data_IF_641782119687
#
_entry.id   IF_641782119687
#
_cell.length_a   1.000
_cell.length_b   1.000
_cell.length_c   1.000
_cell.angle_alpha   90.00
_cell.angle_beta   90.00
_cell.angle_gamma   90.00
#
_symmetry.space_group_name_H-M   'P 1'
#
loop_
_entity.id
_entity.type
_entity.pdbx_description
1 polymer ?
#
# COMPACT_ATOMS: atom_id res chain seq x y z
N UNK A 1 -24.89 9.59 -4.31
CA UNK A 1 -23.79 9.69 -3.84
C UNK A 1 -23.22 8.74 -5.58
N UNK A 2 -22.21 9.10 -6.12
CA UNK A 2 -22.01 8.43 -7.16
C UNK A 2 -21.60 6.81 -7.17
N UNK A 3 -21.93 5.80 -7.37
CA UNK A 3 -22.16 4.51 -7.67
C UNK A 3 -20.48 4.29 -7.85
N UNK A 4 -20.00 4.73 -8.28
CA UNK A 4 -18.53 4.15 -8.69
C UNK A 4 -17.86 4.59 -7.63
N UNK A 5 -18.23 5.51 -6.63
CA UNK A 5 -17.10 6.00 -5.46
C UNK A 5 -17.00 5.40 -4.37
N UNK A 6 -18.32 4.63 -4.19
CA UNK A 6 -19.28 4.05 -3.13
C UNK A 6 -18.44 2.58 -3.28
N UNK A 7 -18.68 2.68 -4.20
CA UNK A 7 -17.44 0.78 -4.76
C UNK A 7 -15.87 0.69 -4.43
N UNK A 8 -15.72 2.12 -4.99
CA UNK A 8 -14.24 2.16 -4.13
C UNK A 8 -14.07 2.09 -2.68
N UNK A 9 -14.64 2.91 -2.07
CA UNK A 9 -14.83 3.25 -0.76
C UNK A 9 -14.64 1.97 -0.07
N UNK A 10 -15.82 1.00 -0.60
CA UNK A 10 -15.53 -0.89 0.01
C UNK A 10 -14.67 -1.81 -0.30
N UNK A 11 -13.89 -1.03 -1.79
CA UNK A 11 -13.00 -2.08 -2.00
C UNK A 11 -11.75 -1.91 -1.35
N UNK A 12 -11.67 -0.68 -0.17
CA UNK A 12 -10.64 0.22 0.07
C UNK A 12 -11.04 -0.62 1.84
N UNK A 13 -11.96 -0.18 2.12
CA UNK A 13 -12.30 -1.09 3.53
C UNK A 13 -12.30 -2.81 3.66
N UNK A 14 -12.80 -3.43 2.79
CA UNK A 14 -12.22 -5.00 2.65
C UNK A 14 -11.08 -4.88 2.59
N UNK A 15 -9.75 -4.03 2.09
CA UNK A 15 -8.18 -4.38 2.05
C UNK A 15 -8.17 -3.86 3.05
N UNK A 16 -8.13 -3.15 3.76
CA UNK A 16 -8.06 -2.59 5.48
C UNK A 16 -8.31 -3.97 6.01
N UNK A 17 -9.09 -4.83 5.90
CA UNK A 17 -9.49 -5.64 7.24
C UNK A 17 -9.13 -7.13 6.48
N UNK A 18 -8.00 -7.15 5.32
CA UNK A 18 -7.15 -8.20 4.95
C UNK A 18 -7.76 -9.27 3.52
N UNK A 19 -8.96 -8.62 3.75
CA UNK A 19 -10.22 -9.41 2.84
C UNK A 19 -9.77 -9.66 1.38
N UNK A 20 -8.76 -10.38 0.83
CA UNK A 20 -8.76 -9.84 -0.50
C UNK A 20 -8.95 -10.60 -1.08
N UNK A 21 -9.32 -11.62 -1.06
CA UNK A 21 -9.77 -12.86 -1.82
C UNK A 21 -11.57 -12.26 -1.91
N UNK A 22 -12.30 -11.16 -1.37
CA UNK A 22 -13.51 -10.62 -1.46
C UNK A 22 -12.84 -9.70 -2.73
N UNK A 23 -12.07 -8.70 -2.75
CA UNK A 23 -11.55 -7.82 -3.49
C UNK A 23 -11.29 -8.65 -4.51
N UNK A 24 -10.89 -9.72 -5.04
CA UNK A 24 -10.15 -9.90 -6.10
C UNK A 24 -11.84 -10.56 -6.80
N UNK A 25 -12.77 -11.18 -6.64
CA UNK A 25 -13.89 -10.87 -6.99
C UNK A 25 -14.80 -10.18 -7.15
N UNK A 26 -14.31 -9.45 -6.40
CA UNK A 26 -15.45 -8.23 -7.09
C UNK A 26 -14.65 -7.38 -8.28
N UNK A 27 -13.15 -7.49 -8.19
CA UNK A 27 -12.49 -7.13 -10.08
C UNK A 27 -12.63 -8.07 -10.76
N UNK A 28 -12.79 -8.88 -11.03
CA UNK A 28 -13.16 -10.39 -11.74
C UNK A 28 -14.06 -9.53 -13.08
N UNK A 29 -14.97 -9.05 -12.18
CA UNK A 29 -16.35 -8.90 -13.43
C UNK A 29 -15.94 -7.36 -14.20
N UNK A 30 -14.46 -6.44 -13.92
CA UNK A 30 -14.17 -5.45 -14.53
C UNK A 30 -13.27 -5.75 -15.89
N UNK A 31 -13.70 -5.66 -16.78
CA UNK A 31 -13.19 -5.37 -17.95
C UNK A 31 -11.80 -4.44 -18.28
N UNK A 32 -11.41 -3.77 -17.12
CA UNK A 32 -10.65 -2.44 -16.91
C UNK A 32 -9.43 -3.17 -16.87
N UNK A 33 -7.78 -2.77 -17.96
CA UNK A 33 -6.81 -3.43 -17.90
C UNK A 33 -6.25 -3.03 -16.39
N UNK A 34 -6.56 -1.97 -15.69
CA UNK A 34 -6.23 -1.18 -14.43
C UNK A 34 -6.47 -2.44 -13.39
N UNK A 35 -7.92 -2.46 -13.35
CA UNK A 35 -8.41 -3.21 -12.87
C UNK A 35 -7.61 -5.03 -12.68
N UNK A 36 -7.44 -5.45 -14.20
CA UNK A 36 -6.72 -6.94 -14.67
C UNK A 36 -4.91 -6.84 -13.49
N UNK A 37 -4.49 -5.33 -13.84
CA UNK A 37 -3.07 -5.61 -12.83
C UNK A 37 -3.06 -5.11 -11.61
N UNK A 38 -4.38 -4.77 -11.36
CA UNK A 38 -4.45 -4.73 -9.85
C UNK A 38 -4.78 -5.91 -8.78
N UNK A 39 -5.94 -6.98 -9.57
CA UNK A 39 -6.12 -8.19 -9.41
C UNK A 39 -4.26 -9.01 -9.40
N UNK A 40 -3.97 -8.96 -10.13
CA UNK A 40 -2.33 -9.32 -10.31
C UNK A 40 -1.21 -9.27 -9.32
N UNK A 41 -1.30 -8.05 -9.04
CA UNK A 41 -0.70 -7.51 -7.46
C UNK A 41 -1.30 -8.00 -6.35
N UNK A 42 -2.19 -7.88 -6.29
CA UNK A 42 -2.98 -8.53 -4.87
C UNK A 42 -2.76 -10.44 -4.72
N UNK A 43 -2.49 -10.81 -6.20
CA UNK A 43 -2.59 -12.13 -6.18
C UNK A 43 -1.15 -12.83 -5.63
N UNK A 44 -0.37 -11.23 -6.30
CA UNK A 44 1.39 -11.65 -5.71
C UNK A 44 1.61 -11.05 -4.52
N UNK A 45 0.94 -10.72 -4.02
CA UNK A 45 1.29 -10.19 -2.59
C UNK A 45 0.27 -9.99 -1.69
N UNK A 46 -0.88 -10.98 -1.65
CA UNK A 46 -1.69 -11.41 -0.70
C UNK A 46 -1.49 -11.58 0.92
N UNK A 47 -0.10 -12.34 0.95
CA UNK A 47 0.21 -12.97 2.04
C UNK A 47 1.30 -11.65 3.07
N UNK A 48 1.20 -10.19 1.73
CA UNK A 48 1.73 -8.92 2.82
C UNK A 48 1.02 -8.39 3.26
N UNK A 49 -0.41 -8.75 2.71
CA UNK A 49 -1.89 -7.66 2.59
C UNK A 49 -2.29 -8.07 4.78
N UNK A 50 -2.01 -7.66 5.34
CA UNK A 50 -2.47 -7.82 6.69
C UNK A 50 -3.86 -7.33 7.25
N UNK A 51 -4.73 -8.20 7.97
CA UNK A 51 -6.02 -6.99 8.35
C UNK A 51 -5.22 -6.11 9.08
N UNK A 52 -5.69 -4.79 9.10
CA UNK A 52 -5.46 -3.55 9.57
C UNK A 52 -6.09 -3.63 10.85
N UNK A 53 -7.30 -3.64 10.84
CA UNK A 53 -8.13 -3.76 12.39
C UNK A 53 -7.71 -4.16 13.14
N UNK A 54 -7.25 -5.76 12.92
CA UNK A 54 -6.39 -6.97 14.32
C UNK A 54 -4.92 -6.10 14.66
N UNK A 55 -4.12 -5.57 13.75
CA UNK A 55 -3.30 -4.43 14.13
C UNK A 55 -3.79 -3.48 15.20
N UNK A 56 -4.43 -2.61 14.66
CA UNK A 56 -5.23 -1.74 15.63
C UNK A 56 -5.19 -1.72 17.20
N UNK A 57 -5.84 -2.94 17.29
CA UNK A 57 -6.52 -3.43 18.36
C UNK A 57 -5.21 -3.87 19.58
N UNK A 58 -3.94 -4.06 18.49
CA UNK A 58 -2.77 -4.34 19.49
C UNK A 58 -1.40 -2.94 19.85
N UNK A 59 -2.23 -2.06 19.53
CA UNK A 59 -1.80 -0.59 19.66
C UNK A 59 -0.42 -0.24 19.21
N UNK A 60 -0.09 -0.97 17.84
CA UNK A 60 1.32 -0.83 17.44
C UNK A 60 0.68 0.55 16.15
N UNK A 61 1.39 1.67 15.94
CA UNK A 61 1.08 2.94 15.87
C UNK A 61 1.44 2.38 13.94
N UNK A 62 -0.16 2.01 13.36
CA UNK A 62 0.61 1.66 11.75
C UNK A 62 0.64 3.41 11.20
N UNK A 63 0.75 4.10 11.92
CA UNK A 63 1.23 5.49 10.95
C UNK A 63 2.46 5.26 10.35
N UNK A 64 1.85 5.81 8.82
CA UNK A 64 3.36 5.91 7.96
C UNK A 64 3.99 6.61 7.75
N UNK A 65 4.05 7.86 9.03
CA UNK A 65 4.73 9.29 8.94
C UNK A 65 5.78 9.25 9.41
N UNK A 66 6.31 8.22 9.80
CA UNK A 66 7.87 8.38 10.29
C UNK A 66 8.71 7.29 9.21
N UNK A 67 8.02 6.13 8.67
CA UNK A 67 8.36 5.77 7.46
C UNK A 67 8.35 6.72 6.02
N UNK A 68 7.52 7.38 5.93
CA UNK A 68 7.48 8.24 4.81
C UNK A 68 7.89 9.44 4.81
N UNK A 69 8.43 10.14 6.05
CA UNK A 69 9.27 11.04 6.10
C UNK A 69 10.80 10.13 6.07
N UNK A 70 11.04 9.15 6.96
CA UNK A 70 12.39 8.61 6.44
C UNK A 70 12.53 8.19 4.89
N UNK A 71 11.81 8.10 4.10
CA UNK A 71 12.30 8.19 2.22
C UNK A 71 12.02 9.36 1.66
N UNK A 72 11.21 10.17 2.21
CA UNK A 72 11.39 11.69 1.86
C UNK A 72 12.51 12.46 2.02
N UNK A 73 13.65 12.05 3.44
CA UNK A 73 14.85 12.20 3.72
C UNK A 73 15.66 11.95 3.10
N UNK A 74 15.60 10.26 2.71
CA UNK A 74 16.25 9.42 1.81
C UNK A 74 16.58 10.43 -0.03
N UNK A 75 15.52 10.48 -0.39
CA UNK A 75 15.07 10.72 -1.45
C UNK A 75 15.49 12.07 -2.23
N UNK A 76 15.60 13.28 -1.03
CA UNK A 76 15.98 14.66 -0.51
C UNK A 76 17.59 14.40 -0.98
N UNK A 77 18.32 13.49 -0.39
CA UNK A 77 19.68 13.52 0.02
C UNK A 77 20.52 12.85 -1.39
N UNK A 78 19.34 12.09 -1.88
CA UNK A 78 19.55 11.05 -3.24
C UNK A 78 19.81 11.96 -4.51
N UNK A 79 18.93 13.26 -4.19
CA UNK A 79 18.72 14.30 -5.55
C UNK A 79 19.83 15.35 -5.38
N UNK A 80 20.89 15.52 -4.57
CA UNK A 80 22.00 16.60 -4.81
C UNK A 80 22.79 15.75 -5.37
N UNK A 81 23.03 16.84 -6.48
CA UNK A 81 23.94 16.09 -7.50
C UNK A 81 25.56 16.48 -7.02
N UNK A 82 26.07 15.43 -7.40
CA UNK A 82 27.43 15.38 -7.27
C UNK A 82 27.64 14.88 -5.39
N UNK A 83 26.88 15.12 -4.75
CA UNK A 83 26.59 13.79 -3.02
C UNK A 83 26.96 12.80 -3.38
N UNK A 84 28.33 12.33 -2.52
CA UNK A 84 28.71 11.09 -2.26
C UNK A 84 28.33 10.47 -0.93
N UNK A 85 27.72 9.19 -0.88
CA UNK A 85 28.09 8.55 0.61
C UNK A 85 29.38 8.41 1.56
N UNK A 86 29.55 9.23 2.70
CA UNK A 86 31.24 9.01 3.20
C UNK A 86 30.86 7.44 3.63
N UNK A 87 32.00 6.60 3.41
CA UNK A 87 32.14 5.24 3.28
C UNK A 87 32.11 4.59 4.44
N UNK A 88 32.16 5.69 5.75
CA UNK A 88 32.19 5.25 7.15
C UNK A 88 30.74 5.04 7.31
N UNK A 89 29.65 5.65 6.39
CA UNK A 89 28.07 5.71 6.98
C UNK A 89 27.76 5.12 6.09
N UNK A 90 27.79 4.08 5.61
CA UNK A 90 27.59 3.18 4.04
C UNK A 90 27.70 1.69 5.19
N UNK A 91 28.05 1.29 5.86
CA UNK A 91 28.28 0.21 6.42
C UNK A 91 26.62 -0.90 7.00
#
# INVERSE_FOLDING_TARGET
>A
MDSSRARLIELKELLWEGKVDTVMAQLENCEDNHASQFTAYLQKHQQRIVNYDDYWWTGESIESGEIESGIKQIAARVKLTGAQWNEENVA
#
